data_IF_754052646748
#
_entry.id   IF_754052646748
#
_cell.length_a   1.000
_cell.length_b   1.000
_cell.length_c   1.000
_cell.angle_alpha   90.00
_cell.angle_beta   90.00
_cell.angle_gamma   90.00
#
_symmetry.space_group_name_H-M   'P 1'
#
loop_
_entity.id
_entity.type
_entity.pdbx_description
1 polymer ?
#
# COMPACT_ATOMS: atom_id res chain seq x y z
N UNK A 1 -38.03 7.20 1.57
CA UNK A 1 -36.33 7.23 2.47
C UNK A 1 -35.81 5.83 2.40
N UNK A 2 -35.09 5.16 1.83
CA UNK A 2 -34.23 3.78 1.78
C UNK A 2 -32.91 4.15 2.94
N UNK A 3 -32.86 3.43 3.54
CA UNK A 3 -31.43 3.71 4.73
C UNK A 3 -30.48 3.02 4.11
N UNK A 4 -29.74 3.32 3.57
CA UNK A 4 -28.26 2.70 3.03
C UNK A 4 -27.43 2.67 3.93
N UNK A 5 -27.47 1.09 4.07
CA UNK A 5 -26.45 0.71 5.16
C UNK A 5 -25.35 1.03 5.10
N UNK A 6 -24.31 1.27 5.83
CA UNK A 6 -23.02 1.61 5.66
C UNK A 6 -22.25 -0.18 5.92
N UNK A 7 -21.31 -0.19 5.03
CA UNK A 7 -20.68 -1.87 5.28
C UNK A 7 -19.81 -1.01 5.64
N UNK A 8 -19.25 -1.66 7.47
CA UNK A 8 -18.19 -1.44 7.53
C UNK A 8 -17.11 -1.80 6.70
N UNK A 9 -15.82 -1.38 6.03
CA UNK A 9 -14.84 -1.95 5.75
C UNK A 9 -14.08 -2.17 6.62
N UNK A 10 -13.94 -3.92 6.87
CA UNK A 10 -12.88 -4.20 7.86
C UNK A 10 -11.68 -3.81 7.51
N UNK A 11 -10.54 -3.79 8.50
CA UNK A 11 -9.40 -2.97 8.99
C UNK A 11 -8.13 -4.23 8.45
N UNK A 12 -8.20 -4.23 6.75
CA UNK A 12 -7.17 -5.30 6.53
C UNK A 12 -5.94 -4.33 6.71
N UNK A 13 -5.14 -4.96 7.41
CA UNK A 13 -3.70 -4.28 7.88
C UNK A 13 -2.51 -3.92 6.66
N UNK A 14 -2.69 -2.56 6.08
CA UNK A 14 -1.82 -2.13 5.19
C UNK A 14 -0.31 -2.09 5.87
N UNK A 15 0.87 -2.66 5.59
CA UNK A 15 2.19 -2.80 6.50
C UNK A 15 2.75 -1.58 6.01
N UNK A 16 2.93 -0.90 7.07
CA UNK A 16 4.28 -0.09 7.71
C UNK A 16 5.00 0.44 6.60
N UNK A 17 5.12 1.31 6.26
CA UNK A 17 6.73 1.68 5.36
C UNK A 17 7.66 2.24 6.08
N UNK A 18 9.02 1.34 6.07
CA UNK A 18 10.19 1.84 6.75
C UNK A 18 10.76 3.35 6.33
N UNK A 19 11.22 3.79 7.39
CA UNK A 19 12.04 5.05 7.14
C UNK A 19 13.18 4.83 6.35
N UNK A 20 13.71 6.20 6.08
CA UNK A 20 14.78 5.98 4.45
C UNK A 20 16.11 5.30 5.14
N UNK A 21 16.77 5.26 6.43
CA UNK A 21 17.83 5.25 6.90
C UNK A 21 17.77 4.59 7.67
N UNK A 22 18.00 3.20 8.39
CA UNK A 22 18.69 2.19 9.68
C UNK A 22 19.97 1.58 9.16
N UNK A 23 20.60 1.48 10.30
CA UNK A 23 21.98 1.03 10.02
C UNK A 23 22.13 -0.49 10.09
N UNK A 24 22.71 -1.38 8.68
CA UNK A 24 23.03 -2.05 8.66
C UNK A 24 23.76 -3.08 9.93
N UNK A 25 23.26 -3.74 10.47
CA UNK A 25 24.34 -4.35 11.87
C UNK A 25 24.71 -6.16 10.70
N UNK A 26 25.68 -6.45 10.64
CA UNK A 26 25.92 -7.49 9.66
C UNK A 26 26.31 -8.31 11.01
N UNK A 27 25.83 -9.76 11.19
CA UNK A 27 26.30 -10.55 12.53
C UNK A 27 27.42 -11.30 12.27
N UNK A 28 28.26 -10.95 13.47
CA UNK A 28 29.74 -12.10 13.60
C UNK A 28 29.60 -13.13 13.57
N UNK A 29 30.38 -13.81 13.32
CA UNK A 29 30.29 -15.46 13.46
C UNK A 29 30.71 -15.78 14.90
N UNK A 30 29.81 -16.86 15.24
CA UNK A 30 29.99 -17.19 16.92
C UNK A 30 31.34 -17.90 17.07
N UNK A 31 32.30 -18.21 18.02
CA UNK A 31 33.53 -19.10 17.95
C UNK A 31 33.07 -19.49 19.98
N UNK A 32 33.77 -20.79 19.40
CA UNK A 32 33.46 -21.58 20.70
C UNK A 32 34.93 -22.17 21.55
N UNK A 33 34.69 -21.83 22.89
CA UNK A 33 35.48 -22.38 23.81
C UNK A 33 34.65 -22.71 25.57
N UNK A 34 34.73 -24.10 25.72
CA UNK A 34 35.18 -24.70 26.70
C UNK A 34 35.38 -24.16 28.01
N UNK A 35 35.37 -24.42 29.17
CA UNK A 35 35.19 -26.18 29.71
C UNK A 35 35.14 -26.26 31.22
N UNK A 36 34.52 -27.77 31.40
CA UNK A 36 33.82 -28.08 32.70
C UNK A 36 34.50 -27.29 34.34
N UNK A 37 33.60 -27.81 34.96
CA UNK A 37 33.65 -27.85 36.31
C UNK A 37 31.80 -28.89 37.18
N UNK A 38 31.36 -29.01 38.02
CA UNK A 38 31.56 -30.88 38.44
C UNK A 38 31.07 -30.96 39.91
N UNK A 39 30.51 -31.88 40.08
CA UNK A 39 29.86 -32.63 40.97
C UNK A 39 28.57 -32.37 41.85
N UNK A 40 27.09 -32.84 42.22
CA UNK A 40 27.49 -34.34 42.90
C UNK A 40 26.47 -34.86 43.96
N UNK A 41 26.10 -35.60 43.84
CA UNK A 41 24.80 -36.75 44.71
C UNK A 41 23.59 -35.74 44.51
N UNK A 42 22.22 -36.60 44.45
CA UNK A 42 21.80 -37.88 44.36
C UNK A 42 20.44 -38.24 45.28
N UNK A 43 19.59 -38.34 44.58
CA UNK A 43 18.42 -39.48 45.04
C UNK A 43 16.86 -39.94 44.08
N UNK A 44 16.94 -41.28 44.15
CA UNK A 44 15.50 -42.19 43.76
C UNK A 44 14.86 -41.90 42.55
N UNK A 45 14.26 -43.03 42.87
CA UNK A 45 13.72 -43.00 40.85
C UNK A 45 12.00 -43.77 41.18
N UNK A 46 11.38 -42.92 40.25
CA UNK A 46 9.71 -43.79 39.95
C UNK A 46 9.87 -43.36 38.35
N UNK A 47 9.03 -44.52 37.87
CA UNK A 47 8.78 -44.56 36.33
C UNK A 47 7.77 -44.09 35.76
N UNK A 48 7.98 -43.63 33.99
CA UNK A 48 6.94 -43.60 32.95
C UNK A 48 6.16 -42.41 32.95
N UNK A 49 6.34 -41.66 32.18
CA UNK A 49 5.12 -40.83 31.47
C UNK A 49 5.90 -40.45 30.27
N UNK A 50 4.87 -40.40 28.87
CA UNK A 50 5.53 -40.55 27.60
C UNK A 50 5.64 -39.12 26.97
N UNK A 51 6.87 -39.04 26.03
CA UNK A 51 7.56 -38.26 25.42
C UNK A 51 6.40 -37.51 24.86
N UNK A 52 5.85 -36.25 25.11
CA UNK A 52 5.57 -35.33 24.09
C UNK A 52 6.49 -34.45 23.78
N UNK A 53 6.69 -34.50 22.39
CA UNK A 53 7.48 -33.46 21.01
C UNK A 53 7.83 -32.59 20.89
N UNK A 54 9.02 -31.99 21.11
CA UNK A 54 9.23 -30.60 21.31
C UNK A 54 8.42 -29.89 20.41
N UNK A 55 7.97 -28.55 21.26
CA UNK A 55 7.35 -27.85 20.42
C UNK A 55 8.25 -26.55 18.90
N UNK A 56 8.44 -26.73 17.76
CA UNK A 56 9.08 -26.26 16.98
C UNK A 56 9.01 -24.71 17.15
N UNK A 57 10.06 -24.38 17.58
CA UNK A 57 10.39 -22.65 17.68
C UNK A 57 9.62 -22.39 16.56
N UNK A 58 8.98 -21.46 15.95
CA UNK A 58 8.47 -21.46 14.95
C UNK A 58 9.06 -20.13 14.22
N UNK A 59 9.84 -19.80 13.05
CA UNK A 59 10.96 -18.87 13.06
C UNK A 59 10.11 -18.04 12.15
N UNK A 60 10.21 -16.93 12.96
CA UNK A 60 9.54 -15.88 12.53
C UNK A 60 9.97 -15.29 11.00
N UNK A 61 9.37 -15.35 9.85
CA UNK A 61 9.61 -15.26 8.58
C UNK A 61 9.91 -13.78 8.48
N UNK A 62 11.10 -13.59 8.32
CA UNK A 62 12.22 -12.32 8.13
C UNK A 62 11.37 -12.01 6.59
N UNK A 63 10.65 -10.89 7.14
CA UNK A 63 9.87 -9.68 6.13
C UNK A 63 10.75 -9.06 5.15
N UNK A 64 10.62 -10.32 3.83
CA UNK A 64 11.57 -9.86 2.91
C UNK A 64 11.02 -8.28 2.25
N UNK A 65 11.79 -7.39 2.30
CA UNK A 65 11.32 -6.07 1.88
C UNK A 65 11.55 -6.25 0.68
N UNK A 66 10.37 -6.34 0.16
CA UNK A 66 10.87 -6.53 -1.92
C UNK A 66 10.95 -5.09 -2.41
N UNK A 67 11.83 -4.90 -2.48
CA UNK A 67 12.49 -3.91 -3.98
C UNK A 67 11.49 -3.03 -4.65
N UNK A 68 11.25 -2.05 -4.37
CA UNK A 68 10.28 -1.71 -5.06
C UNK A 68 10.77 -0.86 -6.23
N UNK A 69 9.76 -1.52 -7.07
CA UNK A 69 9.99 -1.48 -8.78
C UNK A 69 10.84 -0.33 -9.01
N UNK A 70 11.89 -0.27 -9.52
CA UNK A 70 12.32 0.86 -10.34
C UNK A 70 10.95 1.52 -11.56
N UNK A 71 10.55 2.63 -11.57
CA UNK A 71 9.71 3.22 -12.37
C UNK A 71 10.28 3.60 -13.98
N UNK A 72 9.95 2.80 -14.72
CA UNK A 72 10.18 2.33 -15.67
C UNK A 72 9.67 3.93 -16.86
N UNK A 73 8.91 4.10 -18.47
CA UNK A 73 8.59 5.07 -18.70
C UNK A 73 6.97 5.03 -17.90
N UNK A 74 6.26 6.54 -18.11
CA UNK A 74 5.40 7.13 -16.44
C UNK A 74 3.76 6.29 -17.24
N UNK A 75 4.17 6.47 -18.66
CA UNK A 75 3.05 4.96 -19.95
C UNK A 75 4.15 4.59 -20.86
N UNK A 76 4.01 3.27 -20.67
CA UNK A 76 4.57 2.10 -21.55
C UNK A 76 4.17 2.59 -22.78
N UNK A 77 4.87 2.57 -23.71
CA UNK A 77 3.99 2.49 -25.10
C UNK A 77 3.78 2.00 -25.40
N UNK A 78 2.97 2.18 -26.75
CA UNK A 78 1.54 1.14 -27.04
C UNK A 78 2.35 -0.03 -28.21
N UNK A 79 2.26 -1.20 -28.24
CA UNK A 79 3.07 -2.10 -28.53
C UNK A 79 1.67 -2.42 -30.21
N UNK A 80 0.58 -2.06 -30.04
CA UNK A 80 -0.04 -2.17 -31.13
C UNK A 80 -1.84 -1.46 -30.90
N UNK A 81 -1.66 -0.37 -31.91
CA UNK A 81 -2.45 0.49 -32.15
C UNK A 81 -3.85 -0.16 -32.31
N UNK A 82 -5.06 0.28 -31.89
CA UNK A 82 -6.27 -0.49 -31.62
C UNK A 82 -6.91 -1.02 -33.08
N UNK A 83 -6.62 -0.27 -33.99
CA UNK A 83 -6.77 -0.51 -35.78
C UNK A 83 -6.12 -1.83 -36.07
N UNK A 84 -5.31 -2.18 -35.16
CA UNK A 84 -4.34 -3.83 -35.94
C UNK A 84 -4.52 -4.34 -34.92
N UNK A 85 -5.67 -4.53 -33.78
CA UNK A 85 -5.66 -5.45 -32.79
C UNK A 85 -6.67 -6.83 -33.77
N UNK A 86 -6.71 -7.51 -33.77
CA UNK A 86 -7.31 -8.60 -34.37
C UNK A 86 -7.99 -9.75 -33.53
N UNK A 87 -7.53 -10.01 -32.46
CA UNK A 87 -8.23 -10.92 -31.38
C UNK A 87 -8.09 -9.67 -30.33
N UNK A 88 -9.69 -10.81 -29.82
CA UNK A 88 -9.75 -10.45 -27.98
C UNK A 88 -8.67 -10.43 -27.04
N UNK A 89 -7.67 -10.92 -27.47
CA UNK A 89 -5.99 -11.12 -26.58
C UNK A 89 -5.00 -9.94 -26.91
N UNK A 90 -5.45 -9.60 -28.09
CA UNK A 90 -4.44 -8.52 -28.83
C UNK A 90 -5.07 -7.25 -27.75
N UNK A 91 -6.27 -7.18 -27.98
CA UNK A 91 -6.86 -5.84 -26.95
C UNK A 91 -6.76 -5.80 -25.69
N UNK A 92 -7.22 -6.87 -25.02
CA UNK A 92 -6.43 -7.00 -23.88
C UNK A 92 -5.16 -6.91 -23.08
N UNK A 93 -4.41 -7.63 -23.93
CA UNK A 93 -2.89 -7.15 -23.70
C UNK A 93 -2.66 -5.40 -23.84
N UNK A 94 -3.23 -4.79 -24.60
CA UNK A 94 -2.95 -3.28 -24.18
C UNK A 94 -3.59 -3.01 -23.79
N UNK A 95 -5.10 -3.34 -23.10
CA UNK A 95 -5.72 -2.57 -21.39
C UNK A 95 -4.69 -3.15 -20.73
N UNK A 96 -4.20 -4.10 -20.54
CA UNK A 96 -3.57 -4.20 -19.19
C UNK A 96 -2.20 -3.25 -19.23
N UNK A 97 -1.65 -3.05 -20.37
CA UNK A 97 -0.36 -2.12 -20.43
C UNK A 97 -1.16 -0.65 -19.62
N UNK A 98 -1.92 -0.50 -20.63
CA UNK A 98 -2.91 0.84 -20.12
C UNK A 98 -3.08 0.94 -18.31
N UNK A 99 -3.73 0.13 -17.81
CA UNK A 99 -4.53 -0.21 -16.48
C UNK A 99 -2.92 -0.04 -15.46
N UNK A 100 -1.96 -0.59 -16.36
CA UNK A 100 -0.28 -0.74 -15.19
C UNK A 100 -0.32 0.53 -15.12
N UNK A 101 -0.16 1.21 -16.30
CA UNK A 101 0.12 2.73 -16.40
C UNK A 101 -0.70 3.79 -15.78
N UNK A 102 -1.97 3.18 -15.65
CA UNK A 102 -2.78 4.12 -14.43
C UNK A 102 -2.34 3.85 -13.12
N UNK A 103 -2.68 2.72 -12.78
CA UNK A 103 -2.06 2.44 -11.88
C UNK A 103 -0.99 3.05 -11.09
N UNK A 104 0.36 2.49 -11.59
CA UNK A 104 1.28 3.69 -11.92
C UNK A 104 1.25 4.86 -11.42
N UNK A 105 0.56 5.52 -12.16
CA UNK A 105 0.07 7.27 -12.03
C UNK A 105 -0.83 7.76 -10.83
N UNK A 106 -1.83 6.59 -10.58
CA UNK A 106 -2.41 6.98 -9.52
C UNK A 106 -1.29 6.43 -8.20
N UNK A 107 -0.80 5.86 -7.73
CA UNK A 107 0.29 5.49 -7.00
C UNK A 107 1.15 6.62 -6.55
N UNK A 108 1.71 7.38 -8.08
CA UNK A 108 2.31 9.16 -7.73
C UNK A 108 1.63 9.92 -7.41
N UNK A 109 0.19 9.98 -7.59
CA UNK A 109 -0.70 10.92 -7.53
C UNK A 109 -1.03 11.02 -5.90
N UNK A 110 -1.13 9.94 -5.19
CA UNK A 110 -1.22 9.28 -4.25
C UNK A 110 -0.21 9.98 -3.11
N UNK A 111 0.64 9.51 -4.01
CA UNK A 111 2.33 10.67 -2.78
C UNK A 111 2.30 11.91 -2.40
N UNK A 112 1.34 12.46 -3.40
CA UNK A 112 1.55 14.21 -3.81
C UNK A 112 0.09 14.18 -2.80
N UNK A 113 -0.61 13.90 -2.65
CA UNK A 113 -2.13 13.50 -1.83
C UNK A 113 -1.46 13.44 -0.10
N UNK A 114 -0.37 12.30 0.08
CA UNK A 114 -0.09 12.06 1.42
C UNK A 114 0.67 13.16 1.57
N UNK A 115 1.66 13.77 1.07
CA UNK A 115 2.59 15.22 0.94
C UNK A 115 1.30 15.81 1.74
N UNK A 116 0.49 15.94 1.13
CA UNK A 116 -0.81 17.66 1.26
C UNK A 116 -1.27 17.12 3.08
N UNK A 117 -1.51 16.01 2.96
CA UNK A 117 -1.91 15.30 4.50
C UNK A 117 -0.59 15.90 5.66
N UNK A 118 0.48 16.05 5.36
CA UNK A 118 1.50 16.46 5.89
C UNK A 118 1.92 17.77 6.04
N UNK A 119 0.89 18.70 5.35
CA UNK A 119 1.11 19.76 5.14
C UNK A 119 0.28 20.77 5.79
N UNK A 120 -1.01 20.05 5.34
CA UNK A 120 -2.18 20.85 6.31
C UNK A 120 -2.63 20.01 7.73
N UNK A 121 -3.27 21.27 8.83
CA UNK A 121 -3.22 21.13 10.06
C UNK A 121 -4.17 20.92 10.36
N UNK A 122 -4.99 21.12 9.92
CA UNK A 122 -6.85 20.68 9.65
C UNK A 122 -7.38 19.53 9.14
N UNK A 123 -8.31 18.54 9.89
CA UNK A 123 -9.15 18.03 8.92
C UNK A 123 -9.94 18.45 8.18
N UNK A 124 -10.64 19.52 8.32
CA UNK A 124 -11.29 20.74 7.67
C UNK A 124 -10.93 21.14 6.30
N UNK A 125 -9.50 21.21 6.14
CA UNK A 125 -9.00 21.63 5.06
C UNK A 125 -8.43 20.55 4.63
N UNK A 126 -8.94 19.18 4.22
CA UNK A 126 -9.17 18.46 3.35
C UNK A 126 -10.42 18.64 2.64
N UNK A 127 -11.50 18.77 2.95
CA UNK A 127 -12.25 19.25 2.17
C UNK A 127 -12.68 21.23 1.80
N UNK A 128 -11.44 21.18 0.26
CA UNK A 128 -11.73 22.33 -0.33
C UNK A 128 -12.32 22.59 -1.35
N UNK A 129 -14.25 22.83 -1.20
CA UNK A 129 -14.82 23.15 -2.62
C UNK A 129 -14.77 24.01 -3.85
N UNK A 130 -13.76 24.76 -3.21
CA UNK A 130 -13.76 26.00 -4.78
C UNK A 130 -12.78 25.00 -5.26
N UNK A 131 -11.12 24.37 -4.61
CA UNK A 131 -9.90 23.78 -5.13
C UNK A 131 -11.09 22.40 -6.01
N UNK A 132 -11.98 21.59 -5.35
CA UNK A 132 -12.32 20.21 -6.24
C UNK A 132 -13.12 20.79 -7.10
N UNK A 133 -14.18 21.82 -7.46
CA UNK A 133 -14.89 22.25 -8.75
C UNK A 133 -13.82 22.58 -9.75
N UNK A 134 -12.97 23.45 -9.44
CA UNK A 134 -11.95 23.63 -10.51
C UNK A 134 -11.28 22.63 -10.59
N UNK A 135 -10.98 21.62 -10.41
CA UNK A 135 -10.47 20.36 -10.66
C UNK A 135 -11.55 19.86 -11.76
N UNK A 136 -12.89 19.59 -11.31
CA UNK A 136 -13.69 18.97 -12.17
C UNK A 136 -14.16 19.32 -13.71
N UNK A 137 -14.40 20.81 -13.56
CA UNK A 137 -14.72 21.70 -15.00
C UNK A 137 -13.48 21.47 -15.71
N UNK A 138 -12.16 21.45 -14.98
CA UNK A 138 -10.58 21.26 -16.11
C UNK A 138 -10.52 19.68 -16.73
N UNK A 139 -10.91 18.94 -16.12
CA UNK A 139 -10.96 17.71 -16.33
C UNK A 139 -12.26 17.23 -17.30
N UNK A 140 -13.26 17.99 -17.28
CA UNK A 140 -14.48 17.86 -18.28
C UNK A 140 -14.06 18.38 -19.27
N UNK A 141 -13.51 19.45 -19.78
CA UNK A 141 -12.77 20.09 -20.68
C UNK A 141 -11.73 19.44 -21.24
N UNK A 142 -10.97 18.48 -20.74
CA UNK A 142 -10.13 17.96 -21.12
C UNK A 142 -10.28 16.71 -21.80
N UNK A 143 -11.79 16.06 -20.92
CA UNK A 143 -12.24 14.66 -21.77
C UNK A 143 -13.07 14.91 -22.64
N UNK A 144 -13.46 15.94 -23.60
CA UNK A 144 -13.96 16.43 -24.43
C UNK A 144 -12.81 16.88 -25.23
N UNK A 145 -12.00 17.71 -25.15
CA UNK A 145 -10.92 17.69 -25.84
C UNK A 145 -10.24 16.25 -26.74
N UNK A 146 -10.23 15.54 -25.64
CA UNK A 146 -9.79 13.76 -26.16
C UNK A 146 -10.93 12.96 -26.47
N UNK A 147 -11.97 13.36 -26.87
CA UNK A 147 -13.32 12.40 -27.29
C UNK A 147 -13.68 11.38 -26.05
N UNK A 148 -13.34 11.87 -24.64
CA UNK A 148 -14.14 10.77 -23.92
C UNK A 148 -15.50 11.71 -23.41
N UNK A 149 -16.47 11.25 -22.98
CA UNK A 149 -17.54 12.00 -21.97
C UNK A 149 -16.95 12.82 -20.60
N UNK A 150 -17.41 13.56 -20.89
CA UNK A 150 -17.03 14.63 -19.57
C UNK A 150 -17.69 14.48 -17.92
N UNK A 151 -19.11 13.39 -18.10
CA UNK A 151 -19.77 13.02 -17.34
C UNK A 151 -19.36 11.60 -16.48
N UNK A 152 -18.85 10.79 -17.54
CA UNK A 152 -17.85 9.53 -17.11
C UNK A 152 -16.49 9.98 -16.55
N UNK A 153 -16.11 11.40 -17.40
CA UNK A 153 -14.42 12.04 -16.37
C UNK A 153 -14.85 12.70 -15.43
N UNK A 154 -16.15 13.45 -15.24
CA UNK A 154 -16.86 13.92 -13.90
C UNK A 154 -16.55 12.64 -12.65
N UNK A 155 -17.44 11.52 -12.88
CA UNK A 155 -17.47 10.53 -11.63
C UNK A 155 -16.25 9.95 -11.50
N UNK A 156 -15.23 9.43 -12.53
CA UNK A 156 -13.81 8.99 -12.28
C UNK A 156 -13.52 9.95 -11.17
N UNK A 157 -13.25 11.68 -11.47
CA UNK A 157 -12.65 12.40 -10.91
C UNK A 157 -12.85 12.77 -8.91
N UNK A 158 -13.94 12.81 -9.57
CA UNK A 158 -15.11 13.23 -7.41
C UNK A 158 -14.79 12.04 -7.14
N UNK A 159 -15.18 10.59 -7.45
CA UNK A 159 -15.39 9.20 -6.64
C UNK A 159 -13.11 9.19 -6.10
N UNK A 160 -12.31 9.60 -7.24
CA UNK A 160 -10.95 9.93 -6.78
C UNK A 160 -10.66 10.96 -5.71
N UNK A 161 -11.01 12.10 -5.61
CA UNK A 161 -10.77 13.08 -4.85
C UNK A 161 -11.40 12.75 -3.34
N UNK A 162 -12.80 12.29 -3.39
CA UNK A 162 -13.14 11.98 -2.01
C UNK A 162 -12.71 10.75 -1.12
N UNK A 163 -11.96 9.64 -2.14
CA UNK A 163 -10.91 8.61 -1.24
C UNK A 163 -9.24 9.54 -0.87
N UNK A 164 -9.39 10.93 -1.77
CA UNK A 164 -8.00 11.54 -0.81
C UNK A 164 -8.60 12.39 0.14
N UNK A 165 -9.77 12.89 0.24
CA UNK A 165 -10.10 14.03 1.29
C UNK A 165 -10.41 12.83 2.63
N UNK A 166 -10.93 11.55 2.29
CA UNK A 166 -10.91 10.83 3.58
C UNK A 166 -9.61 10.23 4.37
N UNK A 167 -9.13 10.01 3.31
CA UNK A 167 -7.15 9.58 3.69
C UNK A 167 -6.48 10.75 3.92
N UNK A 168 -6.95 11.91 3.62
CA UNK A 168 -6.16 13.11 4.13
C UNK A 168 -6.69 13.45 5.66
N UNK A 169 -8.20 13.45 5.45
CA UNK A 169 -8.99 13.71 7.34
C UNK A 169 -8.29 12.82 8.03
N UNK A 170 -8.06 11.42 7.85
CA UNK A 170 -7.36 10.11 8.76
C UNK A 170 -5.89 10.57 9.41
N UNK A 171 -5.10 11.26 8.28
CA UNK A 171 -3.76 11.32 8.88
C UNK A 171 -3.72 12.20 9.38
N UNK A 172 -4.55 13.04 9.35
CA UNK A 172 -4.32 14.52 10.05
C UNK A 172 -4.97 14.89 11.09
N UNK A 173 -5.99 13.69 11.37
CA UNK A 173 -6.55 13.78 12.88
C UNK A 173 -5.93 12.53 13.50
N UNK A 174 -4.96 12.09 13.13
CA UNK A 174 -4.51 10.32 13.41
C UNK A 174 -2.96 11.28 14.70
N UNK A 175 -2.35 12.35 13.49
CA UNK A 175 -1.14 13.15 14.30
C UNK A 175 -1.91 14.22 15.53
N UNK A 176 -3.17 14.74 15.25
CA UNK A 176 -3.25 15.80 15.78
C UNK A 176 -4.06 14.94 17.66
N UNK A 177 -3.14 13.51 17.73
CA UNK A 177 -4.08 12.91 18.75
C UNK A 177 -2.76 12.47 19.88
N UNK A 178 -1.71 12.49 18.89
CA UNK A 178 -0.25 12.15 19.34
C UNK A 178 0.08 13.44 19.81
N UNK A 179 -0.09 14.51 19.36
CA UNK A 179 0.53 15.73 20.20
C UNK A 179 -0.43 16.35 21.01
#
# INVERSE_FOLDING_TARGET
MPTTGIVALERSGLPRACPPNGPTSRPRSAERRGTEHRGGRGAETLPGSPSLKRHARLKLATAHCTPRPKLGPRIEPVTKPPAKCKTKEDVRAEIDRIDQSLLALFAERHRYVTRMAQIKTDPHEAYDKARIEAIIVRQRERAEDMGLDEDQAELIWRTLIDWNVNYEKGIIAARRRDD
#
